data_IF_967041993545
#
_entry.id   IF_967041993545
#
_cell.length_a   1.000
_cell.length_b   1.000
_cell.length_c   1.000
_cell.angle_alpha   90.00
_cell.angle_beta   90.00
_cell.angle_gamma   90.00
#
_symmetry.space_group_name_H-M   'P 1'
#
loop_
_entity.id
_entity.type
_entity.pdbx_description
1 polymer ?
#
# COMPACT_ATOMS: atom_id res chain seq x y z
N UNK A 1 -4.24 10.36 2.51
CA UNK A 1 -2.96 10.58 2.42
C UNK A 1 -2.51 10.71 4.40
N UNK A 2 -3.79 11.24 4.84
CA UNK A 2 -3.37 11.54 6.13
C UNK A 2 -3.27 10.59 7.59
N UNK A 3 -3.87 9.26 7.22
CA UNK A 3 -3.48 8.10 7.66
C UNK A 3 -1.64 7.68 7.94
N UNK A 4 -1.23 8.21 6.59
CA UNK A 4 0.56 7.68 6.40
C UNK A 4 1.06 8.66 6.95
N UNK A 5 0.85 9.73 6.96
CA UNK A 5 1.52 10.94 7.91
C UNK A 5 1.13 10.71 8.97
N UNK A 6 0.23 10.53 9.85
CA UNK A 6 -0.02 9.46 11.17
C UNK A 6 0.76 8.88 11.70
N UNK A 7 1.11 7.67 10.86
CA UNK A 7 1.51 6.56 11.31
C UNK A 7 3.21 6.87 11.04
N UNK A 8 3.61 7.67 10.06
CA UNK A 8 5.38 8.34 10.30
C UNK A 8 5.58 9.16 11.21
N UNK A 9 4.75 10.33 11.86
CA UNK A 9 4.65 10.86 13.40
C UNK A 9 4.62 10.30 14.16
N UNK A 10 4.03 8.72 14.78
CA UNK A 10 4.24 8.60 15.78
C UNK A 10 5.42 7.34 15.05
N UNK A 11 5.90 7.27 14.29
CA UNK A 11 7.35 6.91 14.48
C UNK A 11 8.73 7.71 14.81
N UNK A 12 8.26 8.88 14.16
CA UNK A 12 9.60 9.82 14.58
C UNK A 12 9.30 10.41 15.84
N UNK A 13 8.52 10.02 16.24
CA UNK A 13 7.97 10.54 18.08
C UNK A 13 8.68 9.56 18.95
N UNK A 14 8.13 8.72 18.58
CA UNK A 14 8.67 7.35 19.12
C UNK A 14 10.45 7.38 19.35
N UNK A 15 11.26 7.48 17.77
CA UNK A 15 12.32 7.68 17.83
C UNK A 15 13.18 8.87 18.62
N UNK A 16 12.16 10.14 18.49
CA UNK A 16 13.02 11.46 19.00
C UNK A 16 12.78 10.91 20.46
N UNK A 17 11.84 10.26 20.85
CA UNK A 17 11.96 9.94 22.86
C UNK A 17 12.78 9.22 22.64
N UNK A 18 13.27 8.36 21.85
CA UNK A 18 14.35 7.16 22.41
C UNK A 18 15.45 7.73 22.63
N UNK A 19 15.80 8.86 21.33
CA UNK A 19 17.34 9.27 21.24
C UNK A 19 17.54 10.54 22.57
N UNK A 20 15.85 11.14 23.21
CA UNK A 20 16.21 12.26 23.81
C UNK A 20 16.60 10.70 25.14
N UNK A 21 16.26 10.36 25.39
CA UNK A 21 16.61 9.09 26.40
C UNK A 21 18.05 8.84 26.78
N UNK A 22 18.81 8.52 25.17
CA UNK A 22 20.31 8.28 25.41
C UNK A 22 20.63 9.50 25.35
N UNK A 23 20.26 10.63 25.08
CA UNK A 23 20.98 12.22 25.28
C UNK A 23 20.92 13.01 26.36
N UNK A 24 19.55 12.44 27.45
CA UNK A 24 19.56 12.71 28.78
C UNK A 24 20.49 12.06 29.75
N UNK A 25 21.09 10.75 29.18
CA UNK A 25 22.02 9.63 30.03
C UNK A 25 23.36 10.76 29.80
N UNK A 26 23.86 11.03 28.47
CA UNK A 26 25.01 11.23 28.17
C UNK A 26 25.27 12.63 28.53
N UNK A 27 23.88 13.95 28.82
CA UNK A 27 24.01 15.10 29.35
C UNK A 27 23.27 15.61 30.40
N UNK A 28 23.56 15.01 31.47
CA UNK A 28 22.41 14.87 32.78
C UNK A 28 22.28 16.40 33.04
N UNK A 29 23.28 17.45 32.82
CA UNK A 29 23.10 18.78 33.39
C UNK A 29 21.81 19.38 32.15
N UNK A 30 22.12 19.38 30.84
CA UNK A 30 21.22 19.85 30.14
C UNK A 30 19.67 19.24 30.10
N UNK A 31 19.95 18.00 30.15
CA UNK A 31 18.49 17.48 30.06
C UNK A 31 17.84 17.77 31.70
N UNK A 32 18.38 17.80 32.36
CA UNK A 32 17.59 18.81 33.69
C UNK A 32 16.94 20.28 33.57
N UNK A 33 17.66 20.96 32.93
CA UNK A 33 17.43 21.85 32.30
C UNK A 33 15.85 21.79 31.59
N UNK A 34 15.72 20.84 31.04
CA UNK A 34 14.62 20.83 30.21
C UNK A 34 13.87 20.09 30.41
N UNK A 35 13.66 19.94 32.34
CA UNK A 35 12.90 18.26 32.60
C UNK A 35 12.72 17.48 32.17
N UNK A 36 13.45 17.01 31.50
CA UNK A 36 13.71 15.56 30.78
C UNK A 36 14.01 14.81 31.39
N UNK A 37 13.82 13.58 31.65
CA UNK A 37 13.85 12.36 32.28
C UNK A 37 13.47 11.11 31.34
N UNK A 38 14.38 9.98 31.27
CA UNK A 38 14.09 9.16 30.56
C UNK A 38 13.08 8.86 29.61
N UNK A 39 13.30 10.02 28.84
CA UNK A 39 12.45 10.00 27.18
C UNK A 39 11.12 10.89 27.24
N UNK A 40 10.77 11.37 28.72
CA UNK A 40 9.79 12.36 28.81
C UNK A 40 9.83 13.74 29.19
N UNK A 41 9.33 14.87 29.06
CA UNK A 41 9.58 16.00 29.48
C UNK A 41 8.60 16.66 30.42
N UNK A 42 9.09 17.04 31.49
CA UNK A 42 7.55 17.80 31.95
C UNK A 42 7.13 18.83 31.95
N UNK A 43 7.59 19.95 31.16
CA UNK A 43 7.33 20.99 30.88
C UNK A 43 6.36 21.01 29.26
N UNK A 44 5.71 21.57 29.28
CA UNK A 44 4.39 21.52 28.26
C UNK A 44 4.72 21.80 26.62
N UNK A 45 5.43 23.20 27.10
CA UNK A 45 6.38 23.93 25.97
C UNK A 45 7.07 22.71 25.26
N UNK A 46 8.23 22.14 26.08
CA UNK A 46 8.96 21.21 25.51
C UNK A 46 8.63 19.65 24.71
N UNK A 47 7.62 19.54 25.27
CA UNK A 47 6.57 18.32 24.42
C UNK A 47 6.38 18.94 23.17
N UNK A 48 5.46 20.37 23.07
CA UNK A 48 4.81 20.54 22.05
C UNK A 48 5.80 20.97 21.17
N UNK A 49 7.50 21.09 21.11
CA UNK A 49 8.31 21.17 20.24
C UNK A 49 8.69 20.44 19.40
N UNK A 50 8.69 19.35 20.80
CA UNK A 50 9.68 17.95 20.68
C UNK A 50 8.63 17.04 19.33
N UNK A 51 6.85 17.48 19.30
CA UNK A 51 5.93 17.53 18.35
C UNK A 51 5.72 18.24 16.84
N UNK A 52 6.11 19.02 17.04
CA UNK A 52 6.17 19.91 15.84
C UNK A 52 7.67 19.49 15.38
N UNK A 53 8.12 18.96 15.74
CA UNK A 53 9.66 18.52 15.20
C UNK A 53 9.45 17.06 14.55
N UNK A 54 9.14 16.68 15.37
CA UNK A 54 8.56 14.98 14.45
C UNK A 54 7.60 15.12 13.79
N UNK A 55 6.79 16.02 13.25
CA UNK A 55 5.65 16.31 12.27
C UNK A 55 6.58 16.96 11.09
N UNK A 56 7.32 17.90 11.01
CA UNK A 56 8.37 18.18 9.93
C UNK A 56 8.81 16.97 10.06
N UNK A 57 9.17 16.28 10.48
CA UNK A 57 10.57 14.81 10.45
C UNK A 57 9.33 14.53 9.58
N UNK A 58 8.49 14.02 10.18
CA UNK A 58 7.73 12.78 8.91
C UNK A 58 6.88 13.59 7.96
N UNK A 59 6.91 14.47 7.56
CA UNK A 59 6.31 15.48 6.53
C UNK A 59 7.91 15.16 5.37
N UNK A 60 8.98 15.31 6.20
CA UNK A 60 9.98 15.20 5.03
C UNK A 60 10.21 13.59 4.73
N UNK A 61 9.75 12.87 5.78
CA UNK A 61 9.86 11.43 5.34
C UNK A 61 9.37 10.92 4.17
N UNK A 62 8.11 11.56 4.24
CA UNK A 62 6.62 11.49 3.43
C UNK A 62 7.35 12.04 1.88
N UNK A 63 7.65 12.89 1.84
CA UNK A 63 7.98 13.81 0.46
C UNK A 63 9.34 12.89 0.00
N UNK A 64 10.31 12.25 0.81
CA UNK A 64 11.66 11.86 0.76
C UNK A 64 10.91 10.31 -0.12
N UNK A 65 10.13 9.67 0.28
CA UNK A 65 9.06 8.21 -0.22
C UNK A 65 8.32 9.01 -1.31
N UNK A 66 7.80 9.75 -1.19
CA UNK A 66 7.44 9.94 -2.57
C UNK A 66 8.34 10.33 -4.29
N UNK A 67 8.83 10.77 -3.45
CA UNK A 67 10.17 11.39 -4.60
C UNK A 67 11.09 10.26 -4.83
N UNK A 68 11.49 9.34 -4.34
CA UNK A 68 12.15 7.89 -4.42
C UNK A 68 11.05 7.50 -5.16
N UNK A 69 10.07 6.90 -4.80
CA UNK A 69 9.14 6.02 -5.89
C UNK A 69 8.47 6.61 -7.31
N UNK A 70 9.05 8.00 -7.26
CA UNK A 70 9.26 8.50 -8.64
C UNK A 70 10.07 8.59 -9.58
N UNK A 71 11.45 8.89 -8.95
CA UNK A 71 12.80 8.20 -9.52
C UNK A 71 12.88 6.64 -9.76
N UNK A 72 12.81 5.96 -9.10
CA UNK A 72 12.11 4.37 -9.16
C UNK A 72 11.35 3.96 -10.62
N UNK A 73 10.37 4.80 -10.30
CA UNK A 73 9.20 4.69 -11.74
C UNK A 73 9.51 4.97 -13.05
N UNK A 74 10.13 6.10 -12.71
CA UNK A 74 11.27 6.67 -14.10
C UNK A 74 12.55 5.54 -14.62
N UNK A 75 13.05 5.43 -13.64
CA UNK A 75 14.12 4.23 -14.59
C UNK A 75 13.77 2.95 -15.13
N UNK A 76 12.50 2.70 -14.24
CA UNK A 76 11.66 1.18 -14.61
C UNK A 76 10.56 1.76 -16.09
N UNK A 77 10.03 3.19 -16.36
CA UNK A 77 9.61 3.49 -17.59
C UNK A 77 11.05 3.24 -18.91
N UNK A 78 11.92 3.71 -18.29
CA UNK A 78 13.38 3.74 -19.36
C UNK A 78 13.60 2.74 -19.73
N UNK A 79 13.91 1.34 -18.73
CA UNK A 79 14.48 0.31 -18.86
C UNK A 79 12.91 -0.90 -19.46
N UNK A 80 11.88 -0.87 -19.01
CA UNK A 80 10.72 -1.54 -19.73
C UNK A 80 9.83 -0.57 -19.69
N UNK A 81 9.76 0.06 -21.37
CA UNK A 81 8.57 0.48 -21.55
C UNK A 81 7.33 0.16 -22.12
N UNK A 82 7.53 -1.25 -22.15
CA UNK A 82 5.91 -2.21 -22.68
C UNK A 82 5.62 -3.13 -21.40
N UNK A 83 6.27 -2.36 -19.84
CA UNK A 83 5.41 -3.22 -19.15
C UNK A 83 4.27 -2.11 -18.32
N UNK A 84 3.29 -2.31 -18.87
CA UNK A 84 1.84 -1.71 -18.12
C UNK A 84 1.99 -1.53 -17.20
N UNK A 85 2.13 -0.29 -16.49
CA UNK A 85 1.98 0.01 -14.65
C UNK A 85 0.78 -0.65 -14.64
N UNK A 86 0.63 -1.59 -13.79
CA UNK A 86 -0.19 -2.73 -13.20
C UNK A 86 -1.78 -1.64 -12.92
N UNK A 87 -3.03 -2.14 -13.67
CA UNK A 87 -3.77 -1.59 -13.80
C UNK A 87 -4.47 -1.09 -12.90
N UNK A 88 -4.54 0.01 -11.79
CA UNK A 88 -5.43 0.09 -11.02
C UNK A 88 -6.91 -0.23 -10.87
N UNK A 89 -7.63 -1.75 -10.54
CA UNK A 89 -9.01 -1.69 -10.97
C UNK A 89 -9.07 -3.01 -11.57
N UNK A 90 -7.83 -3.80 -11.78
CA UNK A 90 -8.61 -5.14 -11.82
C UNK A 90 -7.74 -6.34 -10.76
N UNK A 91 -7.77 -5.93 -10.11
CA UNK A 91 -7.87 -6.57 -8.79
C UNK A 91 -8.68 -6.26 -7.66
N UNK A 92 -10.29 -6.28 -7.77
CA UNK A 92 -11.13 -6.18 -6.91
C UNK A 92 -12.15 -6.84 -7.75
N UNK A 93 -12.01 -7.91 -8.19
CA UNK A 93 -13.28 -9.08 -8.84
C UNK A 93 -13.56 -10.30 -7.07
N UNK A 94 -14.06 -9.66 -6.62
CA UNK A 94 -14.18 -10.35 -5.32
C UNK A 94 -15.36 -11.42 -6.24
N UNK A 95 -15.16 -13.25 -6.01
CA UNK A 95 -16.54 -13.90 -6.38
C UNK A 95 -17.27 -13.90 -5.94
N UNK A 96 -18.46 -12.70 -6.87
CA UNK A 96 -19.83 -13.21 -6.61
C UNK A 96 -20.59 -14.31 -6.63
N UNK A 97 -20.63 -15.16 -5.77
CA UNK A 97 -21.08 -16.50 -5.41
C UNK A 97 -22.92 -16.04 -5.99
N UNK A 98 -23.34 -16.83 -6.71
CA UNK A 98 -24.67 -16.79 -6.68
C UNK A 98 -25.58 -16.60 -8.24
N UNK A 99 -25.35 -17.63 -9.30
CA UNK A 99 -26.70 -18.56 -10.11
C UNK A 99 -26.72 -16.89 -11.33
N UNK A 100 -26.73 -17.90 -12.89
CA UNK A 100 -28.07 -17.78 -13.99
C UNK A 100 -27.10 -17.45 -15.17
N UNK A 101 -25.79 -18.18 -15.14
CA UNK A 101 -24.81 -17.98 -16.76
C UNK A 101 -25.31 -18.98 -17.36
N UNK A 102 -25.81 -20.02 -17.78
CA UNK A 102 -25.80 -21.52 -18.47
C UNK A 102 -26.90 -21.60 -19.76
N UNK A 103 -27.13 -20.54 -19.69
CA UNK A 103 -28.37 -20.32 -21.36
C UNK A 103 -27.97 -19.48 -22.47
N UNK A 104 -26.92 -18.37 -21.63
CA UNK A 104 -26.10 -17.90 -22.89
C UNK A 104 -25.05 -17.91 -23.64
N UNK A 105 -24.12 -18.87 -23.40
CA UNK A 105 -22.95 -19.73 -24.05
C UNK A 105 -23.08 -20.40 -25.11
N UNK A 106 -24.62 -20.98 -25.29
CA UNK A 106 -24.83 -21.59 -26.38
C UNK A 106 -25.16 -20.92 -27.87
N UNK A 107 -24.94 -19.72 -27.97
CA UNK A 107 -25.55 -18.94 -29.01
C UNK A 107 -24.39 -17.95 -29.59
N UNK A 108 -23.21 -17.89 -29.01
CA UNK A 108 -22.02 -17.65 -29.93
C UNK A 108 -21.28 -18.53 -30.61
N UNK A 109 -21.42 -19.72 -30.07
CA UNK A 109 -21.02 -20.71 -31.17
C UNK A 109 -21.77 -21.06 -32.92
N UNK A 110 -22.06 -20.22 -32.95
CA UNK A 110 -23.15 -20.38 -34.39
C UNK A 110 -22.69 -19.35 -35.59
N UNK A 111 -21.15 -18.91 -35.27
CA UNK A 111 -20.44 -17.46 -35.88
C UNK A 111 -19.42 -18.27 -36.92
N UNK A 112 -18.66 -19.49 -36.52
CA UNK A 112 -17.92 -19.90 -37.70
C UNK A 112 -18.81 -20.86 -38.31
N UNK A 113 -18.77 -20.91 -39.33
CA UNK A 113 -18.98 -22.31 -40.72
C UNK A 113 -18.54 -23.13 -40.53
N UNK A 114 -18.65 -23.92 -39.83
CA UNK A 114 -17.90 -25.53 -40.21
C UNK A 114 -19.02 -26.47 -40.28
N UNK A 115 -18.84 -26.72 -41.21
CA UNK A 115 -20.34 -28.08 -41.67
C UNK A 115 -19.63 -29.07 -41.35
N UNK A 116 -19.86 -29.62 -39.81
CA UNK A 116 -19.35 -30.76 -39.11
C UNK A 116 -20.54 -31.76 -39.48
N UNK A 117 -20.71 -32.49 -40.64
CA UNK A 117 -21.29 -33.08 -41.19
C UNK A 117 -21.40 -34.13 -40.13
N UNK A 118 -23.03 -34.28 -39.58
CA UNK A 118 -23.14 -35.67 -38.28
C UNK A 118 -23.85 -36.61 -39.06
N UNK A 119 -23.40 -37.03 -39.46
CA UNK A 119 -23.39 -38.39 -39.59
C UNK A 119 -24.18 -39.19 -39.02
N UNK A 120 -25.51 -39.77 -39.15
CA UNK A 120 -26.48 -40.68 -38.42
C UNK A 120 -25.89 -41.75 -38.20
N UNK A 121 -26.10 -42.00 -36.69
CA UNK A 121 -25.78 -43.76 -36.53
C UNK A 121 -26.68 -44.17 -35.22
N UNK A 122 -27.86 -44.05 -35.60
CA UNK A 122 -29.32 -44.53 -34.61
C UNK A 122 -28.65 -46.05 -34.03
N UNK A 123 -29.12 -46.22 -32.90
CA UNK A 123 -28.87 -47.50 -32.32
C UNK A 123 -29.48 -47.39 -31.11
N UNK A 124 -31.11 -46.99 -31.39
CA UNK A 124 -31.67 -47.66 -30.33
C UNK A 124 -31.81 -49.34 -29.91
N UNK A 125 -32.24 -49.42 -28.79
CA UNK A 125 -32.13 -50.58 -28.25
C UNK A 125 -31.28 -51.81 -28.39
N UNK A 126 -30.49 -52.13 -27.14
CA UNK A 126 -30.86 -53.53 -26.12
C UNK A 126 -30.46 -53.72 -24.91
N UNK A 127 -31.73 -53.57 -23.44
CA UNK A 127 -31.05 -54.50 -22.73
C UNK A 127 -30.50 -53.70 -21.54
#
# INVERSE_FOLDING_TARGET
MHDKLRGYYEQEMAKLKNQFATFSNEYPRVAARLSFTSGQTGDPHVQRMMQAFALIAAEIRVNRRRRRAEIHRSVASCLAPALPAAVPGMLDRSPRSGQGFTEQAGRLAAWHGTHVARRGGSLSDRL
#
